data_IF_341451128291
#
_entry.id   IF_341451128291
#
_cell.length_a   1.000
_cell.length_b   1.000
_cell.length_c   1.000
_cell.angle_alpha   90.00
_cell.angle_beta   90.00
_cell.angle_gamma   90.00
#
_symmetry.space_group_name_H-M   'P 1'
#
loop_
_entity.id
_entity.type
_entity.pdbx_description
1 polymer ?
#
# COMPACT_ATOMS: atom_id res chain seq x y z
N UNK A 1 63.16 26.92 -2.98
CA UNK A 1 62.87 25.42 -3.86
C UNK A 1 61.54 24.95 -3.18
N UNK A 2 60.64 24.61 -3.98
CA UNK A 2 59.57 24.26 -2.99
C UNK A 2 59.72 22.38 -3.25
N UNK A 3 59.12 22.09 -2.41
CA UNK A 3 59.17 20.58 -2.48
C UNK A 3 57.90 19.64 -2.96
N UNK A 4 56.38 20.91 -3.12
CA UNK A 4 55.11 20.57 -3.85
C UNK A 4 54.88 21.71 -3.57
N UNK A 5 53.56 21.68 -4.73
CA UNK A 5 52.73 22.92 -5.27
C UNK A 5 51.33 22.47 -5.02
N UNK A 6 50.64 22.72 -4.30
CA UNK A 6 49.12 23.12 -3.82
C UNK A 6 48.24 23.57 -5.23
N UNK A 7 47.99 23.39 -6.34
CA UNK A 7 47.10 24.05 -7.11
C UNK A 7 45.67 24.33 -7.08
N UNK A 8 44.95 25.04 -6.52
CA UNK A 8 44.18 25.37 -6.00
C UNK A 8 42.94 26.46 -7.00
N UNK A 9 41.66 25.59 -7.24
CA UNK A 9 40.52 26.33 -7.81
C UNK A 9 39.20 26.51 -6.97
N UNK A 10 38.65 27.36 -7.77
CA UNK A 10 37.35 27.53 -7.23
C UNK A 10 36.30 26.72 -7.79
N UNK A 11 35.90 25.91 -7.13
CA UNK A 11 34.38 24.99 -7.72
C UNK A 11 33.27 25.66 -8.40
N UNK A 12 33.27 26.91 -7.58
CA UNK A 12 32.27 28.24 -7.61
C UNK A 12 32.96 29.20 -9.35
N UNK A 13 33.87 28.65 -9.59
CA UNK A 13 34.54 29.59 -11.09
C UNK A 13 34.64 28.60 -11.63
N UNK A 14 34.50 28.34 -13.20
CA UNK A 14 34.45 27.54 -14.21
C UNK A 14 35.87 27.82 -14.63
N UNK A 15 36.11 29.52 -14.86
CA UNK A 15 37.04 29.98 -15.94
C UNK A 15 38.39 29.99 -14.56
N UNK A 16 37.69 29.51 -13.20
CA UNK A 16 39.34 29.10 -12.61
C UNK A 16 40.20 28.00 -13.07
N UNK A 17 39.11 26.70 -13.19
CA UNK A 17 39.83 25.08 -13.31
C UNK A 17 40.54 25.62 -15.16
N UNK A 18 39.35 26.43 -15.82
CA UNK A 18 40.04 26.91 -17.26
C UNK A 18 41.68 27.51 -17.07
N UNK A 19 41.77 28.50 -16.31
CA UNK A 19 43.57 28.90 -15.95
C UNK A 19 44.12 27.43 -15.73
N UNK A 20 44.09 26.72 -14.55
CA UNK A 20 44.75 25.61 -14.19
C UNK A 20 45.64 25.18 -15.33
N UNK A 21 44.90 24.79 -16.22
CA UNK A 21 45.54 24.11 -17.84
C UNK A 21 45.97 24.97 -18.64
N UNK A 22 45.82 25.91 -18.59
CA UNK A 22 45.99 27.51 -19.88
C UNK A 22 47.27 28.39 -18.95
N UNK A 23 47.16 28.05 -17.70
CA UNK A 23 48.20 29.11 -17.40
C UNK A 23 49.18 29.09 -16.24
N UNK A 24 48.54 28.06 -15.47
CA UNK A 24 49.13 28.24 -13.62
C UNK A 24 49.95 26.53 -14.12
N UNK A 25 49.80 25.58 -14.37
CA UNK A 25 50.22 24.22 -15.07
C UNK A 25 51.51 24.74 -15.71
N UNK A 26 51.05 24.82 -16.94
CA UNK A 26 52.46 25.51 -17.93
C UNK A 26 53.52 26.05 -17.26
N UNK A 27 53.21 26.99 -16.11
CA UNK A 27 53.80 28.09 -15.45
C UNK A 27 54.96 27.45 -14.08
N UNK A 28 54.17 26.36 -13.91
CA UNK A 28 54.80 25.68 -12.67
C UNK A 28 55.81 24.98 -13.21
N UNK A 29 55.26 24.42 -14.04
CA UNK A 29 55.82 23.31 -14.57
C UNK A 29 57.61 24.07 -15.87
N UNK A 30 57.47 25.41 -15.85
CA UNK A 30 58.48 25.53 -16.35
C UNK A 30 59.50 26.23 -14.95
N UNK A 31 58.77 26.87 -14.03
CA UNK A 31 59.95 27.03 -13.05
C UNK A 31 60.39 25.86 -12.14
N UNK A 32 59.22 25.00 -12.03
CA UNK A 32 59.92 24.07 -11.08
C UNK A 32 59.16 22.61 -11.80
N UNK A 33 60.25 21.94 -12.72
CA UNK A 33 60.03 21.11 -13.25
C UNK A 33 59.76 19.57 -12.70
N UNK A 34 60.24 19.47 -11.76
CA UNK A 34 60.93 18.46 -11.11
C UNK A 34 59.74 18.43 -9.64
N UNK A 35 58.72 19.12 -9.18
CA UNK A 35 58.08 19.79 -8.29
C UNK A 35 56.73 18.93 -8.41
N UNK A 36 56.14 18.07 -8.00
CA UNK A 36 55.07 17.34 -7.83
C UNK A 36 54.08 18.20 -7.36
N UNK A 37 52.73 18.23 -8.32
CA UNK A 37 51.74 18.92 -8.35
C UNK A 37 50.30 18.46 -7.60
N UNK A 38 49.54 18.74 -6.66
CA UNK A 38 48.73 18.56 -6.15
C UNK A 38 47.20 19.20 -6.36
N UNK A 39 46.48 18.82 -7.39
CA UNK A 39 45.11 19.32 -7.80
C UNK A 39 44.28 19.89 -6.61
N UNK A 40 43.56 20.66 -6.04
CA UNK A 40 42.38 21.33 -5.48
C UNK A 40 41.12 21.62 -5.85
N UNK A 41 40.25 21.47 -5.92
CA UNK A 41 38.77 22.36 -5.83
C UNK A 41 38.63 22.29 -4.50
N UNK A 42 37.82 24.07 -4.27
CA UNK A 42 37.73 24.59 -3.02
C UNK A 42 36.54 24.64 -3.41
N UNK A 43 35.70 25.12 -1.93
CA UNK A 43 34.37 25.34 -1.56
C UNK A 43 33.37 24.36 -2.07
N UNK A 44 33.64 23.11 -1.73
CA UNK A 44 32.71 22.05 -2.17
C UNK A 44 31.42 21.95 -1.78
N UNK A 45 31.33 22.63 -0.11
CA UNK A 45 29.91 23.05 0.18
C UNK A 45 28.97 23.80 -0.80
N UNK A 46 29.34 24.66 -1.61
CA UNK A 46 28.83 24.92 -2.32
C UNK A 46 27.50 24.27 -3.36
N UNK A 47 27.88 23.34 -3.76
CA UNK A 47 27.13 22.14 -4.55
C UNK A 47 25.80 21.85 -3.84
N UNK A 48 25.99 21.80 -2.29
CA UNK A 48 24.41 21.68 -1.26
C UNK A 48 24.27 22.71 -0.84
N UNK A 49 24.65 23.81 -0.75
CA UNK A 49 24.13 25.29 -0.10
C UNK A 49 23.09 25.59 -0.86
N UNK A 50 22.73 26.37 -0.08
CA UNK A 50 21.17 27.41 -0.23
C UNK A 50 22.09 28.67 -0.63
N UNK A 51 22.32 28.77 -2.26
CA UNK A 51 23.53 29.32 -3.42
C UNK A 51 22.37 31.39 -2.94
N UNK A 52 20.87 31.24 -2.88
CA UNK A 52 20.49 32.32 -2.37
C UNK A 52 20.76 33.26 -0.64
N UNK A 53 20.83 32.38 -0.04
CA UNK A 53 21.93 32.89 1.04
C UNK A 53 22.93 33.46 1.01
N UNK A 54 24.13 32.14 0.24
CA UNK A 54 24.74 32.39 0.15
C UNK A 54 25.63 33.84 -0.55
N UNK A 55 24.43 34.45 -1.73
CA UNK A 55 24.70 35.40 -2.84
C UNK A 55 24.00 36.57 -2.00
N UNK A 56 23.53 36.37 -1.07
CA UNK A 56 22.75 37.27 0.20
C UNK A 56 24.23 37.67 1.11
N UNK A 57 25.09 37.01 1.63
CA UNK A 57 26.07 36.79 2.58
C UNK A 57 27.43 37.36 2.01
N UNK A 58 26.99 37.39 0.56
CA UNK A 58 28.50 38.02 -0.32
C UNK A 58 28.12 39.56 -0.33
N UNK A 59 29.67 39.74 -0.98
CA UNK A 59 29.81 41.24 -1.20
C UNK A 59 28.71 42.36 -2.12
N UNK A 60 28.27 43.12 -2.22
CA UNK A 60 26.80 43.43 -3.34
C UNK A 60 26.95 43.93 -3.88
N UNK A 61 28.89 43.80 -5.04
CA UNK A 61 29.01 44.00 -6.15
C UNK A 61 29.43 42.74 -6.83
N UNK A 62 29.56 41.30 -6.11
CA UNK A 62 30.12 40.41 -6.44
C UNK A 62 29.05 39.68 -7.35
N UNK A 63 29.76 39.02 -8.23
CA UNK A 63 28.99 38.54 -9.47
C UNK A 63 27.97 37.40 -8.54
N UNK A 64 26.80 37.02 -8.69
CA UNK A 64 25.73 35.73 -8.05
C UNK A 64 26.70 34.85 -8.56
N UNK A 65 26.57 34.04 -7.81
CA UNK A 65 26.80 32.62 -7.90
C UNK A 65 25.94 31.67 -8.37
N UNK A 66 25.26 31.25 -9.96
CA UNK A 66 24.94 30.29 -10.30
C UNK A 66 24.73 28.88 -9.87
N UNK A 67 23.11 28.04 -10.25
CA UNK A 67 23.91 26.49 -10.05
C UNK A 67 24.50 26.45 -11.17
N UNK A 68 24.77 26.53 -12.23
CA UNK A 68 25.69 26.51 -13.59
C UNK A 68 26.68 26.74 -13.43
N UNK A 69 27.22 27.67 -12.24
CA UNK A 69 28.84 28.16 -12.13
C UNK A 69 29.30 26.99 -11.67
N UNK A 70 28.59 26.12 -10.90
CA UNK A 70 28.93 25.25 -9.70
C UNK A 70 29.62 24.34 -10.44
N UNK A 71 30.73 24.14 -10.88
CA UNK A 71 31.38 22.47 -10.95
C UNK A 71 30.95 20.95 -10.49
N UNK A 72 30.60 20.54 -11.47
CA UNK A 72 30.58 18.88 -10.93
C UNK A 72 31.89 17.96 -11.03
N UNK A 73 32.03 17.25 -10.08
CA UNK A 73 32.86 16.70 -9.28
C UNK A 73 34.03 16.32 -10.97
N UNK A 74 33.21 15.68 -11.84
CA UNK A 74 33.99 14.88 -13.00
C UNK A 74 34.62 15.87 -13.62
N UNK A 75 34.35 17.10 -13.43
CA UNK A 75 35.54 18.31 -14.34
C UNK A 75 37.33 18.08 -13.61
N UNK A 76 36.95 18.19 -12.32
CA UNK A 76 38.34 18.50 -11.63
C UNK A 76 39.24 17.20 -11.81
N UNK A 77 38.12 15.62 -12.05
CA UNK A 77 39.01 14.36 -12.03
C UNK A 77 39.29 14.41 -13.10
N UNK A 78 38.59 15.03 -14.39
CA UNK A 78 39.16 14.81 -16.00
C UNK A 78 40.37 15.73 -16.33
N UNK A 79 40.73 16.93 -15.75
CA UNK A 79 41.90 17.62 -15.33
C UNK A 79 43.03 17.47 -15.10
N UNK A 80 42.57 16.79 -13.52
CA UNK A 80 43.79 15.87 -13.11
C UNK A 80 44.36 14.73 -13.89
N UNK A 81 43.37 13.94 -14.50
CA UNK A 81 43.85 13.11 -15.58
C UNK A 81 44.61 13.14 -16.20
N UNK A 82 44.26 14.46 -16.93
CA UNK A 82 44.78 14.66 -18.38
C UNK A 82 46.44 15.52 -17.83
N UNK A 83 46.33 16.07 -16.77
CA UNK A 83 48.02 16.37 -15.98
C UNK A 83 48.36 15.65 -15.49
N UNK A 84 48.27 14.65 -15.48
CA UNK A 84 48.74 13.09 -14.50
C UNK A 84 49.29 13.50 -13.01
N UNK A 85 48.54 14.55 -12.36
CA UNK A 85 48.34 15.21 -11.29
C UNK A 85 47.16 14.27 -10.69
N UNK A 86 47.06 14.28 -9.01
CA UNK A 86 46.41 13.61 -7.82
C UNK A 86 45.24 14.96 -7.82
N UNK A 87 43.94 14.73 -7.67
CA UNK A 87 43.27 15.51 -7.33
C UNK A 87 42.11 15.28 -6.30
N UNK A 88 41.85 16.27 -5.21
CA UNK A 88 41.18 16.25 -3.73
C UNK A 88 40.15 17.60 -4.12
N UNK A 89 38.79 17.07 -3.32
CA UNK A 89 38.06 18.57 -3.00
C UNK A 89 38.24 18.79 -1.54
N UNK A 90 37.50 20.59 -1.66
CA UNK A 90 37.79 20.74 -0.23
C UNK A 90 36.91 21.90 0.62
N UNK A 91 36.02 21.64 1.58
CA UNK A 91 35.34 22.42 2.13
C UNK A 91 36.00 22.94 3.24
N UNK A 92 36.44 24.32 3.55
CA UNK A 92 36.29 25.09 5.27
C UNK A 92 35.06 25.26 5.70
N UNK A 93 33.87 25.14 5.05
CA UNK A 93 32.72 25.24 6.02
C UNK A 93 32.40 23.57 6.06
N UNK A 94 32.43 22.56 5.81
CA UNK A 94 31.94 21.61 6.42
C UNK A 94 33.19 20.45 6.68
N UNK A 95 34.70 21.73 7.10
CA UNK A 95 35.82 21.01 7.53
C UNK A 95 36.30 19.63 6.81
N UNK A 96 36.17 19.28 5.49
CA UNK A 96 36.11 18.26 4.84
C UNK A 96 37.73 18.40 3.79
N UNK A 97 37.94 17.22 3.71
CA UNK A 97 39.23 17.44 2.42
C UNK A 97 40.33 18.02 3.26
N UNK A 98 40.48 18.90 3.70
CA UNK A 98 41.66 19.96 4.52
C UNK A 98 42.99 18.72 4.47
N UNK A 99 42.29 18.08 5.93
CA UNK A 99 43.74 17.06 6.21
C UNK A 99 43.97 16.05 5.29
N UNK A 100 43.27 15.76 4.14
CA UNK A 100 43.16 14.79 3.00
C UNK A 100 44.63 15.61 2.42
N UNK A 101 44.49 16.57 1.75
CA UNK A 101 45.16 17.70 1.00
C UNK A 101 46.84 17.46 1.65
N UNK A 102 46.24 18.26 2.94
CA UNK A 102 47.99 18.26 3.89
C UNK A 102 48.75 16.82 3.91
N UNK A 103 47.96 15.97 4.12
CA UNK A 103 48.52 14.37 4.09
C UNK A 103 49.36 13.84 2.81
N UNK A 104 48.44 14.03 2.05
CA UNK A 104 48.84 13.87 0.50
C UNK A 104 49.75 14.66 -0.35
N UNK A 105 49.90 16.08 -0.11
CA UNK A 105 50.68 17.27 -0.49
C UNK A 105 51.90 16.61 0.45
N UNK A 106 52.21 16.04 1.73
CA UNK A 106 53.68 16.11 2.31
C UNK A 106 53.71 14.16 1.34
N UNK A 107 52.87 13.20 0.89
CA UNK A 107 53.09 11.98 0.10
C UNK A 107 53.78 12.48 -0.79
N UNK A 108 53.03 13.31 -1.42
CA UNK A 108 53.60 13.63 -2.77
C UNK A 108 55.29 14.26 -3.03
N UNK A 109 55.75 14.88 -1.65
CA UNK A 109 56.69 15.82 -1.54
C UNK A 109 57.55 14.72 -1.24
N UNK A 110 57.75 13.52 0.11
CA UNK A 110 58.58 12.67 0.12
C UNK A 110 59.13 11.73 -0.93
N UNK A 111 57.44 11.39 -1.85
CA UNK A 111 57.73 10.47 -3.26
C UNK A 111 59.00 11.24 -4.30
N UNK A 112 59.06 12.41 -4.47
CA UNK A 112 59.51 13.07 -5.18
C UNK A 112 60.87 13.07 -4.65
N UNK A 113 61.18 13.65 -3.37
CA UNK A 113 62.11 13.14 -2.99
C UNK A 113 62.91 11.85 -2.61
N UNK A 114 62.30 11.49 -2.56
CA UNK A 114 63.20 9.50 -3.21
C UNK A 114 63.21 9.40 -4.47
N UNK A 115 62.83 9.73 -5.34
CA UNK A 115 62.96 9.59 -6.31
C UNK A 115 64.41 10.34 -6.75
N UNK A 116 64.35 11.23 -6.15
CA UNK A 116 66.17 12.38 -6.35
C UNK A 116 66.65 11.73 -5.20
N UNK A 117 66.64 11.11 -4.08
CA UNK A 117 67.75 10.80 -3.33
C UNK A 117 67.34 9.37 -2.72
N UNK A 118 68.02 8.24 -3.89
CA UNK A 118 67.12 6.60 -3.78
C UNK A 118 68.01 6.05 -2.91
N UNK A 119 68.79 6.28 -2.52
CA UNK A 119 69.81 5.72 -1.53
C UNK A 119 68.78 6.28 0.10
N UNK A 120 68.32 6.71 0.21
CA UNK A 120 68.17 6.94 1.46
C UNK A 120 66.62 5.96 1.63
N UNK A 121 66.98 5.00 2.63
CA UNK A 121 66.30 3.38 2.56
C UNK A 121 65.04 4.07 3.61
N UNK A 122 64.81 5.32 4.68
CA UNK A 122 63.71 5.24 5.46
C UNK A 122 62.61 5.66 4.00
N UNK A 123 62.95 6.64 3.27
CA UNK A 123 61.88 6.70 2.03
C UNK A 123 61.28 6.11 1.32
N UNK A 124 61.51 4.57 1.69
CA UNK A 124 60.80 3.56 0.92
C UNK A 124 59.99 2.85 1.48
N UNK A 125 59.61 3.37 2.09
CA UNK A 125 58.25 2.80 2.79
C UNK A 125 57.22 3.77 2.64
N UNK A 126 57.60 4.97 2.21
CA UNK A 126 56.35 6.37 2.11
C UNK A 126 55.06 5.56 0.96
N UNK A 127 53.95 5.47 1.17
CA UNK A 127 52.80 5.63 0.41
C UNK A 127 52.44 6.42 -0.49
N UNK A 128 52.38 6.26 -2.00
CA UNK A 128 51.85 7.47 -2.35
C UNK A 128 50.52 8.05 -2.09
N UNK A 129 50.47 9.22 -2.70
CA UNK A 129 49.32 9.79 -2.47
C UNK A 129 48.12 9.00 -2.51
N UNK A 130 46.80 9.18 -1.46
CA UNK A 130 45.67 8.14 -1.33
C UNK A 130 44.28 8.77 -2.03
N UNK A 131 43.55 8.29 -2.74
CA UNK A 131 42.25 8.51 -3.08
C UNK A 131 41.53 9.32 -1.80
N UNK A 132 41.05 10.24 -1.93
CA UNK A 132 39.89 10.37 -1.27
C UNK A 132 38.82 9.93 -1.30
N UNK A 133 38.09 9.84 -0.43
CA UNK A 133 36.35 9.06 -0.01
C UNK A 133 35.61 10.26 -0.42
N UNK A 134 34.56 10.17 -1.14
CA UNK A 134 33.41 11.58 -1.76
C UNK A 134 32.66 12.03 -0.40
N UNK A 135 32.57 13.17 -0.57
CA UNK A 135 31.51 13.52 0.81
C UNK A 135 30.25 12.69 0.55
N UNK A 136 30.03 12.96 1.82
CA UNK A 136 28.91 12.70 1.91
C UNK A 136 27.77 13.57 2.67
N UNK A 137 27.14 14.45 2.13
CA UNK A 137 26.09 15.57 2.52
C UNK A 137 25.45 14.51 3.74
N UNK A 138 25.25 15.47 4.77
CA UNK A 138 23.80 15.00 5.96
C UNK A 138 22.87 14.47 5.11
N UNK A 139 22.41 13.51 5.91
CA UNK A 139 21.02 12.80 5.72
C UNK A 139 20.08 14.19 5.86
N UNK A 140 19.26 14.64 4.57
CA UNK A 140 17.94 15.34 4.86
C UNK A 140 16.78 15.07 6.53
N UNK A 141 16.55 15.78 7.07
CA UNK A 141 15.52 15.52 8.39
C UNK A 141 14.49 14.48 7.55
N UNK A 142 14.14 13.34 8.01
CA UNK A 142 12.87 12.51 7.91
C UNK A 142 11.64 13.69 7.50
N UNK A 143 10.64 13.55 6.73
CA UNK A 143 9.51 14.43 6.58
C UNK A 143 8.55 14.07 7.80
N UNK A 144 8.15 15.80 8.37
CA UNK A 144 7.00 15.62 8.71
C UNK A 144 5.67 14.84 8.54
N UNK A 145 5.42 13.72 9.21
CA UNK A 145 4.26 13.01 8.70
C UNK A 145 3.22 13.92 9.87
N UNK A 146 2.27 14.78 9.21
CA UNK A 146 1.13 14.65 9.81
C UNK A 146 -0.12 13.77 9.83
N UNK A 147 0.05 13.22 11.40
CA UNK A 147 -1.32 12.14 10.91
C UNK A 147 -2.27 12.38 11.75
N UNK A 148 -3.56 12.69 10.61
CA UNK A 148 -4.87 12.97 10.75
C UNK A 148 -5.21 13.00 12.44
N UNK A 149 -5.36 13.48 12.70
CA UNK A 149 -6.74 13.05 14.14
C UNK A 149 -8.11 12.09 14.00
N UNK A 150 -7.74 10.87 15.14
CA UNK A 150 -8.90 10.36 14.21
C UNK A 150 -10.34 11.28 14.54
N UNK A 151 -11.41 10.69 13.66
CA UNK A 151 -12.63 11.90 14.21
C UNK A 151 -13.67 11.28 14.58
N UNK A 152 -13.33 12.11 15.79
CA UNK A 152 -14.47 12.45 17.35
C UNK A 152 -15.75 12.09 16.88
N UNK A 153 -16.55 11.16 17.50
CA UNK A 153 -17.49 10.58 17.48
C UNK A 153 -17.69 9.16 16.06
N UNK A 154 -16.95 7.72 16.23
CA UNK A 154 -17.59 7.19 15.65
C UNK A 154 -17.97 6.04 15.95
N UNK A 155 -19.38 5.67 16.03
CA UNK A 155 -19.76 4.36 16.23
C UNK A 155 -18.64 3.09 15.93
N UNK A 156 -18.39 2.06 16.22
CA UNK A 156 -17.27 1.25 16.40
C UNK A 156 -18.05 0.29 16.04
N UNK A 157 -17.34 -1.01 14.84
CA UNK A 157 -17.69 -1.87 14.50
C UNK A 157 -18.91 -2.23 13.36
N UNK A 158 -19.60 -3.03 13.01
CA UNK A 158 -19.86 -3.76 11.24
C UNK A 158 -21.11 -2.17 11.13
N UNK A 159 -21.47 -1.58 11.60
CA UNK A 159 -22.72 -0.62 11.53
C UNK A 159 -22.25 0.71 10.74
N UNK A 160 -20.53 1.33 11.16
CA UNK A 160 -20.31 2.45 10.92
C UNK A 160 -19.75 1.92 9.62
N UNK A 161 -19.37 0.77 8.74
CA UNK A 161 -19.60 0.12 7.34
C UNK A 161 -20.34 -0.39 6.33
N UNK A 162 -21.60 0.20 7.20
CA UNK A 162 -23.31 -0.16 6.33
C UNK A 162 -23.20 0.74 5.21
N UNK A 163 -23.16 0.44 3.84
CA UNK A 163 -23.25 1.57 2.93
C UNK A 163 -22.25 2.46 2.56
N UNK A 164 -21.27 1.96 3.16
CA UNK A 164 -19.59 3.29 2.67
C UNK A 164 -19.11 2.18 1.90
N UNK A 165 -18.30 3.27 1.10
CA UNK A 165 -17.70 2.74 -0.03
C UNK A 165 -15.89 2.52 0.63
N UNK A 166 -15.60 2.77 1.12
CA UNK A 166 -14.43 2.51 1.82
C UNK A 166 -13.95 1.16 1.96
N UNK A 167 -13.17 0.40 1.53
CA UNK A 167 -12.86 -1.10 0.94
C UNK A 167 -13.90 -1.97 0.35
N UNK A 168 -15.03 -1.07 -0.07
CA UNK A 168 -16.57 -1.80 -0.86
C UNK A 168 -15.57 -2.84 -1.84
N UNK A 169 -15.93 -4.04 -1.64
CA UNK A 169 -15.92 -5.21 -2.91
C UNK A 169 -16.83 -5.55 -3.57
N UNK A 170 -18.10 -4.87 -3.20
CA UNK A 170 -19.79 -5.15 -4.03
C UNK A 170 -20.37 -4.17 -4.12
N UNK A 171 -20.75 -3.80 -5.38
CA UNK A 171 -21.56 -2.68 -5.81
C UNK A 171 -23.14 -3.17 -6.41
N UNK A 172 -24.03 -3.07 -5.79
CA UNK A 172 -25.67 -3.29 -6.08
C UNK A 172 -26.22 -2.45 -6.82
N UNK A 173 -26.72 -2.36 -8.12
CA UNK A 173 -27.21 -1.50 -9.00
C UNK A 173 -28.68 -1.87 -9.27
N UNK A 174 -29.50 -1.02 -8.44
CA UNK A 174 -30.83 -1.11 -8.45
C UNK A 174 -31.69 -0.29 -9.31
N UNK A 175 -32.71 -0.36 -9.40
CA UNK A 175 -34.05 0.86 -10.33
C UNK A 175 -33.04 2.21 -9.90
N UNK A 176 -33.46 3.19 -10.95
CA UNK A 176 -33.40 4.30 -11.26
C UNK A 176 -31.78 4.49 -10.70
N UNK A 177 -30.95 4.11 -11.47
CA UNK A 177 -29.67 4.18 -11.50
C UNK A 177 -29.02 4.40 -10.16
N UNK A 178 -29.77 3.97 -9.02
CA UNK A 178 -29.06 3.81 -7.63
C UNK A 178 -27.88 2.49 -7.53
N UNK A 179 -26.94 3.02 -6.55
CA UNK A 179 -26.07 2.24 -6.42
C UNK A 179 -25.68 2.07 -4.99
N UNK A 180 -25.52 0.63 -4.51
CA UNK A 180 -25.67 0.79 -2.78
C UNK A 180 -23.96 0.01 -2.78
N UNK A 181 -22.67 0.41 -2.19
CA UNK A 181 -21.77 -0.41 -1.93
C UNK A 181 -21.62 -1.27 -0.48
N UNK A 182 -21.10 -2.46 -1.14
CA UNK A 182 -20.89 -3.07 0.40
C UNK A 182 -19.99 -3.73 0.31
N UNK A 183 -20.04 -5.01 1.10
CA UNK A 183 -18.25 -6.31 1.65
C UNK A 183 -18.97 -7.19 1.42
N UNK A 184 -18.58 -7.93 0.54
CA UNK A 184 -18.84 -9.87 -0.04
C UNK A 184 -18.52 -10.61 1.67
N UNK A 185 -17.87 -10.25 2.22
CA UNK A 185 -17.46 -10.96 3.50
C UNK A 185 -18.43 -10.85 4.62
N UNK A 186 -18.63 -9.23 4.59
CA UNK A 186 -19.88 -9.49 5.95
C UNK A 186 -21.15 -10.08 5.34
N UNK A 187 -21.85 -9.75 4.21
CA UNK A 187 -22.71 -10.34 3.07
C UNK A 187 -22.97 -11.97 3.38
N UNK A 188 -21.93 -12.50 2.89
CA UNK A 188 -21.66 -13.60 2.64
C UNK A 188 -21.76 -14.50 4.28
N UNK A 189 -20.94 -14.04 5.15
CA UNK A 189 -21.15 -14.74 6.47
C UNK A 189 -22.59 -14.35 7.58
N UNK A 190 -23.26 -13.46 6.83
CA UNK A 190 -24.58 -13.41 7.54
C UNK A 190 -25.51 -14.21 6.38
N UNK A 191 -25.79 -14.32 5.46
CA UNK A 191 -26.11 -14.98 4.29
C UNK A 191 -25.81 -16.09 3.48
N UNK A 192 -26.31 -17.52 3.45
CA UNK A 192 -26.20 -18.50 2.82
C UNK A 192 -26.07 -17.99 1.18
N UNK A 193 -27.44 -17.62 1.09
CA UNK A 193 -27.41 -16.59 -0.54
C UNK A 193 -26.51 -16.06 -0.91
N UNK A 194 -25.85 -14.80 -0.34
CA UNK A 194 -24.98 -14.51 -0.64
C UNK A 194 -23.57 -14.69 -0.47
N UNK A 195 -23.41 -15.60 0.19
CA UNK A 195 -21.94 -16.66 0.25
C UNK A 195 -22.11 -17.62 -1.07
N UNK A 196 -23.34 -18.10 -1.61
CA UNK A 196 -22.82 -19.08 -2.70
C UNK A 196 -23.03 -18.00 -3.85
N UNK A 197 -23.31 -16.74 -3.81
CA UNK A 197 -23.29 -16.11 -5.08
C UNK A 197 -21.92 -15.79 -5.42
N UNK A 198 -21.28 -15.21 -4.12
CA UNK A 198 -19.81 -14.53 -4.22
C UNK A 198 -19.32 -15.41 -4.12
N UNK A 199 -19.45 -16.68 -4.40
CA UNK A 199 -18.43 -18.20 -4.89
C UNK A 199 -18.70 -19.02 -5.97
N UNK A 200 -19.65 -18.39 -7.08
CA UNK A 200 -20.18 -18.90 -8.12
C UNK A 200 -18.60 -19.02 -8.80
N UNK A 201 -17.65 -17.86 -9.00
CA UNK A 201 -16.74 -18.06 -9.50
C UNK A 201 -15.72 -17.65 -8.27
N UNK A 202 -14.89 -18.56 -7.96
CA UNK A 202 -13.96 -18.58 -7.35
C UNK A 202 -12.87 -19.17 -8.32
N UNK A 203 -11.52 -18.47 -8.17
CA UNK A 203 -10.48 -18.48 -9.04
C UNK A 203 -10.29 -20.22 -9.20
N UNK A 204 -10.36 -20.65 -10.39
CA UNK A 204 -9.60 -22.03 -10.22
C UNK A 204 -8.33 -22.76 -10.01
N UNK A 205 -9.07 -23.49 -8.40
CA UNK A 205 -8.08 -23.46 -7.79
C UNK A 205 -8.31 -24.26 -6.51
N UNK A 206 -9.29 -24.71 -5.98
CA UNK A 206 -9.32 -25.94 -4.93
C UNK A 206 -10.59 -26.61 -5.13
N UNK A 207 -10.57 -28.03 -4.68
CA UNK A 207 -11.56 -28.59 -5.19
C UNK A 207 -12.42 -29.17 -4.30
N UNK A 208 -13.92 -28.67 -5.35
CA UNK A 208 -14.99 -28.63 -4.56
C UNK A 208 -15.18 -29.96 -3.32
N UNK A 209 -15.13 -29.40 -2.13
CA UNK A 209 -15.95 -30.19 -0.99
C UNK A 209 -17.22 -29.49 -0.66
N UNK A 210 -18.70 -30.16 -0.63
CA UNK A 210 -20.02 -29.04 -0.59
C UNK A 210 -20.14 -28.74 1.19
N UNK A 211 -20.17 -27.22 1.35
CA UNK A 211 -19.79 -27.12 3.24
C UNK A 211 -20.58 -28.17 4.02
N UNK A 212 -19.97 -28.94 4.69
CA UNK A 212 -20.60 -29.32 5.65
C UNK A 212 -21.26 -29.27 6.81
N UNK A 213 -23.21 -29.31 6.43
CA UNK A 213 -24.15 -28.37 7.28
C UNK A 213 -23.38 -29.53 8.81
N UNK A 214 -23.30 -28.26 9.73
CA UNK A 214 -23.46 -28.23 10.87
C UNK A 214 -24.26 -29.50 11.55
N UNK A 215 -23.54 -30.78 11.52
CA UNK A 215 -24.50 -31.42 12.58
C UNK A 215 -23.96 -31.45 14.28
N UNK A 216 -25.21 -31.29 14.89
CA UNK A 216 -25.72 -31.04 16.21
C UNK A 216 -24.41 -32.17 17.09
N UNK A 217 -23.94 -31.35 17.95
CA UNK A 217 -23.34 -32.20 18.90
C UNK A 217 -24.02 -32.24 20.05
N UNK A 218 -25.46 -33.32 20.05
CA UNK A 218 -26.33 -33.94 21.03
C UNK A 218 -25.39 -34.91 21.72
N UNK A 219 -24.93 -34.74 22.78
CA UNK A 219 -24.60 -35.21 24.41
C UNK A 219 -25.41 -36.65 24.48
N UNK A 220 -24.41 -37.66 24.92
CA UNK A 220 -24.98 -38.45 25.52
C UNK A 220 -26.67 -38.51 26.46
N UNK A 221 -27.20 -38.78 26.66
CA UNK A 221 -28.03 -39.72 27.32
C UNK A 221 -29.42 -39.98 27.19
N UNK A 222 -30.04 -41.13 27.14
CA UNK A 222 -31.30 -41.58 28.08
C UNK A 222 -32.06 -42.32 26.70
N UNK A 223 -32.31 -43.73 26.63
CA UNK A 223 -33.48 -44.67 26.37
C UNK A 223 -34.45 -44.01 26.93
N UNK A 224 -35.80 -43.54 26.30
CA UNK A 224 -36.88 -44.49 26.17
C UNK A 224 -38.16 -43.34 25.78
N UNK A 225 -38.98 -44.45 24.59
CA UNK A 225 -40.65 -44.27 24.24
C UNK A 225 -41.16 -43.50 24.00
N UNK A 226 -41.22 -43.49 22.58
CA UNK A 226 -42.67 -43.44 21.80
C UNK A 226 -43.78 -42.34 21.93
N UNK A 227 -44.49 -41.57 21.14
CA UNK A 227 -45.56 -40.78 20.74
C UNK A 227 -45.12 -40.14 19.28
N UNK A 228 -46.24 -40.76 18.48
CA UNK A 228 -46.70 -40.38 17.09
C UNK A 228 -46.72 -39.15 16.59
N UNK A 229 -46.07 -38.52 15.72
CA UNK A 229 -46.27 -37.41 14.77
C UNK A 229 -45.59 -37.35 13.51
N UNK A 230 -46.29 -37.37 12.13
CA UNK A 230 -46.59 -37.39 10.81
C UNK A 230 -44.96 -36.93 10.32
N UNK A 231 -43.97 -37.28 9.03
CA UNK A 231 -42.96 -36.60 8.58
C UNK A 231 -43.06 -35.17 8.16
N UNK A 232 -43.37 -34.27 8.68
CA UNK A 232 -43.23 -33.18 7.27
C UNK A 232 -41.75 -33.57 6.50
N UNK A 233 -41.89 -33.39 5.23
CA UNK A 233 -40.69 -33.56 4.29
C UNK A 233 -40.35 -32.55 4.06
N UNK A 234 -38.75 -32.64 4.02
CA UNK A 234 -37.99 -31.83 3.34
C UNK A 234 -38.11 -31.73 2.00
N UNK A 235 -38.59 -30.58 1.82
CA UNK A 235 -38.65 -30.29 -0.09
C UNK A 235 -36.45 -30.75 -0.43
N UNK A 236 -36.31 -31.70 -1.57
CA UNK A 236 -35.60 -31.58 -1.98
C UNK A 236 -35.59 -30.73 -3.48
N UNK A 237 -34.32 -29.77 -3.16
CA UNK A 237 -34.13 -28.99 -4.47
C UNK A 237 -32.97 -29.67 -5.19
N UNK A 238 -33.60 -30.74 -5.98
CA UNK A 238 -32.71 -30.77 -7.74
C UNK A 238 -32.77 -29.55 -8.36
N UNK A 239 -31.95 -29.10 -8.79
CA UNK A 239 -31.57 -28.68 -10.26
C UNK A 239 -30.05 -28.26 -10.35
N UNK A 240 -29.01 -29.30 -9.94
CA UNK A 240 -27.73 -28.72 -10.80
C UNK A 240 -27.41 -28.62 -11.86
N UNK A 241 -27.33 -27.94 -12.68
CA UNK A 241 -27.19 -27.83 -14.48
C UNK A 241 -26.02 -28.65 -14.44
N UNK A 242 -25.43 -29.57 -15.55
CA UNK A 242 -24.55 -30.06 -15.72
C UNK A 242 -23.96 -29.20 -16.81
N UNK A 243 -22.69 -29.03 -17.07
CA UNK A 243 -21.95 -28.34 -18.31
C UNK A 243 -21.94 -29.57 -19.38
N UNK A 244 -22.80 -29.00 -20.68
CA UNK A 244 -22.80 -28.97 -22.75
C UNK A 244 -21.39 -29.02 -22.35
N UNK A 245 -20.51 -29.46 -22.92
CA UNK A 245 -19.35 -29.61 -23.73
C UNK A 245 -19.40 -28.95 -24.56
N UNK A 246 -18.85 -27.79 -25.38
CA UNK A 246 -19.04 -26.67 -26.39
C UNK A 246 -17.98 -25.96 -26.74
N UNK A 247 -17.07 -26.32 -27.41
CA UNK A 247 -15.91 -25.21 -28.12
C UNK A 247 -15.77 -23.45 -28.22
N UNK A 248 -15.27 -22.99 -27.95
CA UNK A 248 -14.86 -21.71 -28.64
C UNK A 248 -15.42 -20.24 -28.22
N UNK A 249 -14.25 -19.33 -27.89
CA UNK A 249 -14.28 -18.04 -27.61
C UNK A 249 -14.43 -17.75 -25.72
N UNK A 250 -13.27 -17.09 -25.14
CA UNK A 250 -13.15 -16.52 -23.87
C UNK A 250 -14.44 -15.58 -23.69
N UNK A 251 -15.81 -15.71 -22.85
CA UNK A 251 -16.85 -14.54 -22.41
C UNK A 251 -16.28 -13.61 -21.80
N UNK A 252 -16.55 -12.51 -22.02
CA UNK A 252 -16.77 -11.74 -20.74
C UNK A 252 -17.38 -12.30 -19.31
N UNK A 253 -16.70 -12.14 -18.89
CA UNK A 253 -17.39 -12.93 -17.10
C UNK A 253 -18.40 -12.62 -16.38
N UNK A 254 -19.88 -12.32 -17.07
CA UNK A 254 -21.25 -12.44 -16.22
C UNK A 254 -22.04 -13.39 -16.33
N UNK A 255 -22.49 -13.87 -15.16
CA UNK A 255 -23.42 -14.80 -14.95
C UNK A 255 -24.74 -13.92 -14.97
N UNK A 256 -25.74 -15.02 -16.13
CA UNK A 256 -27.14 -14.61 -15.97
C UNK A 256 -27.71 -15.30 -14.24
N UNK A 257 -27.89 -14.57 -13.93
CA UNK A 257 -29.07 -14.90 -12.62
C UNK A 257 -30.61 -15.52 -12.27
N UNK A 258 -30.77 -14.80 -13.83
CA UNK A 258 -32.54 -15.05 -13.44
C UNK A 258 -33.17 -16.29 -13.34
N UNK A 259 -32.24 -17.83 -12.92
CA UNK A 259 -32.79 -18.83 -12.81
C UNK A 259 -32.29 -18.88 -11.61
N UNK A 260 -31.65 -18.37 -11.02
CA UNK A 260 -30.61 -18.61 -9.35
C UNK A 260 -31.47 -18.11 -8.19
N UNK A 261 -32.51 -17.38 -8.92
CA UNK A 261 -33.68 -16.42 -7.56
C UNK A 261 -34.02 -15.10 -8.03
N UNK A 262 -35.56 -14.87 -7.10
CA UNK A 262 -36.11 -14.07 -7.69
C UNK A 262 -35.51 -12.44 -7.50
N UNK A 263 -34.42 -12.48 -6.76
CA UNK A 263 -33.55 -11.19 -6.31
C UNK A 263 -32.45 -10.79 -7.27
N UNK A 264 -32.04 -11.42 -7.95
CA UNK A 264 -30.59 -10.94 -8.99
C UNK A 264 -31.13 -11.88 -10.31
N UNK A 265 -30.79 -10.39 -11.27
CA UNK A 265 -30.34 -10.45 -12.16
C UNK A 265 -29.28 -10.84 -12.91
N UNK A 266 -28.75 -10.51 -12.86
CA UNK A 266 -26.85 -10.65 -13.07
C UNK A 266 -26.10 -10.47 -12.29
N UNK A 267 -24.49 -10.83 -11.58
CA UNK A 267 -23.49 -10.82 -11.45
C UNK A 267 -22.53 -10.47 -12.73
N UNK A 268 -21.01 -9.15 -12.40
CA UNK A 268 -20.46 -9.66 -13.43
C UNK A 268 -19.04 -8.55 -12.45
N UNK A 269 -18.27 -9.09 -13.13
CA UNK A 269 -16.82 -8.37 -12.01
C UNK A 269 -16.22 -6.84 -13.17
N UNK A 270 -16.29 -5.71 -12.55
CA UNK A 270 -15.97 -4.46 -13.10
C UNK A 270 -15.45 -3.75 -12.82
N UNK A 271 -14.27 -2.88 -13.73
CA UNK A 271 -13.70 -1.68 -12.92
C UNK A 271 -15.04 -0.80 -12.39
N UNK A 272 -14.78 -0.29 -11.73
CA UNK A 272 -15.80 0.95 -11.06
C UNK A 272 -14.76 1.27 -9.85
N UNK A 273 -14.97 2.79 -10.18
CA UNK A 273 -14.32 4.13 -9.71
C UNK A 273 -14.60 3.91 -7.87
N UNK A 274 -13.66 3.95 -7.55
CA UNK A 274 -13.69 3.84 -5.94
C UNK A 274 -14.06 5.29 -5.24
N UNK A 275 -14.83 6.03 -5.06
CA UNK A 275 -14.87 7.09 -4.51
C UNK A 275 -14.28 7.63 -3.26
N UNK A 276 -13.57 6.44 -2.55
CA UNK A 276 -12.55 7.09 -1.66
C UNK A 276 -11.16 7.20 -2.20
N UNK A 277 -10.60 6.25 -2.73
CA UNK A 277 -9.19 6.21 -3.19
C UNK A 277 -9.16 6.98 -4.60
N UNK A 278 -10.07 7.53 -5.18
CA UNK A 278 -10.33 7.98 -6.59
C UNK A 278 -9.42 7.57 -7.81
N UNK A 279 -9.59 6.43 -7.73
CA UNK A 279 -8.95 5.20 -8.57
C UNK A 279 -9.65 4.17 -8.62
N UNK A 280 -9.98 2.91 -9.98
CA UNK A 280 -10.69 2.67 -10.36
C UNK A 280 -10.32 1.01 -9.54
N UNK A 281 -11.47 0.39 -9.44
CA UNK A 281 -10.86 -1.02 -8.25
C UNK A 281 -12.16 -1.91 -8.83
N UNK A 282 -11.28 -3.39 -9.26
CA UNK A 282 -12.08 -4.27 -9.35
C UNK A 282 -13.43 -4.62 -8.68
N UNK A 283 -14.54 -4.41 -8.94
CA UNK A 283 -15.75 -4.81 -7.57
C UNK A 283 -16.60 -5.94 -8.65
N UNK A 284 -17.21 -6.85 -7.86
CA UNK A 284 -18.53 -7.34 -8.50
C UNK A 284 -19.84 -6.70 -8.34
N UNK A 285 -20.44 -6.62 -9.82
CA UNK A 285 -21.47 -5.39 -9.83
C UNK A 285 -22.57 -6.64 -10.23
N UNK A 286 -23.48 -6.32 -9.41
CA UNK A 286 -25.16 -6.95 -8.80
C UNK A 286 -26.32 -6.53 -9.39
N UNK A 287 -26.71 -6.72 -10.34
CA UNK A 287 -28.02 -5.98 -10.49
C UNK A 287 -28.82 -7.00 -9.99
N UNK A 288 -29.86 -5.47 -9.67
CA UNK A 288 -31.06 -6.34 -8.59
C UNK A 288 -32.53 -6.68 -9.36
N UNK A 289 -33.16 -7.58 -9.14
CA UNK A 289 -34.63 -7.12 -10.00
C UNK A 289 -34.87 -6.22 -9.51
N UNK A 290 -36.50 -5.49 -10.25
CA UNK A 290 -37.00 -4.45 -10.13
C UNK A 290 -37.92 -4.24 -8.96
N UNK A 291 -38.39 -5.71 -8.67
CA UNK A 291 -39.34 -5.52 -6.97
C UNK A 291 -38.21 -4.93 -6.04
N UNK A 292 -37.23 -4.61 -6.02
CA UNK A 292 -35.86 -4.81 -4.98
C UNK A 292 -35.96 -3.03 -4.93
N UNK A 293 -36.14 -2.59 -3.86
CA UNK A 293 -36.70 -1.59 -3.65
C UNK A 293 -35.46 -0.45 -2.60
N UNK A 294 -34.54 0.35 -2.92
CA UNK A 294 -33.55 0.75 -2.45
C UNK A 294 -33.73 0.87 -1.02
N UNK A 295 -35.00 1.91 -0.56
CA UNK A 295 -34.84 2.32 1.23
C UNK A 295 -35.41 0.49 2.31
N UNK A 296 -36.06 -0.03 1.30
CA UNK A 296 -36.32 -1.09 2.13
C UNK A 296 -35.03 -2.40 1.52
N UNK A 297 -34.65 -2.48 0.75
CA UNK A 297 -33.04 -3.48 0.43
C UNK A 297 -31.73 -2.52 1.25
N UNK A 298 -31.89 -1.59 1.29
CA UNK A 298 -31.42 -1.13 2.55
C UNK A 298 -31.47 -1.23 4.32
N UNK A 299 -32.66 -1.84 4.60
CA UNK A 299 -32.90 -1.97 5.88
C UNK A 299 -32.13 -3.39 5.67
N UNK A 300 -32.47 -4.42 4.88
CA UNK A 300 -32.14 -5.81 4.68
C UNK A 300 -30.69 -5.98 4.78
N UNK A 301 -29.69 -5.11 4.20
CA UNK A 301 -28.08 -4.97 4.52
C UNK A 301 -27.97 -4.40 5.60
N UNK A 302 -28.68 -3.23 6.07
CA UNK A 302 -28.25 -3.40 7.69
C UNK A 302 -28.54 -4.53 8.30
N UNK A 303 -29.15 -4.68 8.62
CA UNK A 303 -29.68 -6.29 8.96
C UNK A 303 -28.44 -7.43 9.09
N UNK A 304 -28.03 -7.67 7.52
CA UNK A 304 -27.08 -8.31 7.19
C UNK A 304 -25.73 -7.58 8.02
N UNK A 305 -25.23 -6.33 8.05
CA UNK A 305 -24.28 -5.89 9.20
C UNK A 305 -24.54 -6.09 10.63
N UNK A 306 -25.74 -5.79 10.94
CA UNK A 306 -25.63 -5.61 12.23
C UNK A 306 -26.65 -6.32 13.04
N UNK A 307 -27.03 -7.36 12.61
CA UNK A 307 -27.83 -7.82 13.15
C UNK A 307 -29.59 -7.08 13.80
N UNK A 308 -29.50 -6.29 13.24
CA UNK A 308 -30.64 -5.72 14.22
C UNK A 308 -31.53 -5.10 13.08
N UNK A 309 -32.82 -5.10 13.22
CA UNK A 309 -33.82 -4.63 12.57
C UNK A 309 -34.85 -3.60 13.55
N UNK A 310 -34.75 -2.17 12.70
CA UNK A 310 -35.49 -0.76 13.11
C UNK A 310 -36.81 -1.29 12.82
N UNK A 311 -37.67 -1.52 13.93
CA UNK A 311 -38.83 -1.80 14.16
C UNK A 311 -40.02 -0.45 13.87
N UNK A 312 -39.58 0.60 14.13
CA UNK A 312 -40.25 1.24 13.90
C UNK A 312 -40.30 2.12 12.41
N UNK A 313 -40.37 1.38 11.07
CA UNK A 313 -40.26 1.25 10.36
C UNK A 313 -41.20 1.21 9.47
N UNK A 314 -42.13 1.79 8.45
CA UNK A 314 -42.97 1.89 8.08
C UNK A 314 -43.34 0.99 6.82
N UNK A 315 -42.13 0.88 6.26
CA UNK A 315 -41.74 -0.42 5.00
C UNK A 315 -41.43 -1.55 5.57
N UNK A 316 -42.03 -2.02 6.44
CA UNK A 316 -41.65 -3.72 7.30
C UNK A 316 -42.07 -4.52 6.08
N UNK A 317 -43.53 -4.25 6.02
CA UNK A 317 -44.09 -5.51 4.59
C UNK A 317 -42.92 -5.65 2.93
N UNK A 318 -42.26 -4.55 2.55
CA UNK A 318 -41.41 -4.07 1.84
C UNK A 318 -39.82 -4.97 2.15
N UNK A 319 -39.99 -5.25 3.47
CA UNK A 319 -38.43 -5.26 3.84
C UNK A 319 -38.45 -7.00 4.00
N UNK A 320 -39.68 -7.33 4.63
CA UNK A 320 -39.86 -9.25 4.60
C UNK A 320 -39.86 -9.55 2.87
N UNK A 321 -40.57 -8.88 2.45
CA UNK A 321 -40.70 -9.58 0.81
C UNK A 321 -39.70 -9.93 0.41
N UNK A 322 -38.43 -8.47 0.23
CA UNK A 322 -37.15 -8.37 -0.19
C UNK A 322 -36.06 -9.68 0.34
N UNK A 323 -36.59 -9.32 1.88
CA UNK A 323 -36.04 -10.60 2.74
C UNK A 323 -36.12 -12.05 2.59
N UNK A 324 -37.47 -12.42 1.59
CA UNK A 324 -37.89 -13.52 1.46
C UNK A 324 -36.98 -13.70 0.01
N UNK A 325 -37.07 -13.03 -1.12
CA UNK A 325 -36.62 -12.96 -2.44
C UNK A 325 -34.89 -13.11 -1.79
N UNK A 326 -34.01 -12.64 -1.22
CA UNK A 326 -32.58 -12.42 -1.12
C UNK A 326 -32.46 -13.79 0.47
N UNK A 327 -33.94 -14.80 0.63
CA UNK A 327 -33.68 -15.85 1.16
C UNK A 327 -32.86 -15.70 2.57
N UNK A 328 -33.30 -14.31 3.20
CA UNK A 328 -32.73 -13.61 4.52
C UNK A 328 -33.92 -13.79 5.45
N UNK A 329 -34.22 -15.32 5.79
CA UNK A 329 -35.40 -15.93 6.52
C UNK A 329 -35.07 -15.40 8.14
N UNK A 330 -34.40 -15.39 8.80
CA UNK A 330 -34.35 -15.01 10.02
C UNK A 330 -34.86 -13.45 10.00
N UNK A 331 -34.39 -12.65 9.04
CA UNK A 331 -35.11 -11.12 9.19
C UNK A 331 -36.38 -10.90 9.02
N UNK A 332 -36.67 -12.10 7.73
CA UNK A 332 -38.35 -12.74 7.42
C UNK A 332 -38.94 -12.98 8.51
N UNK A 333 -38.45 -13.41 9.36
CA UNK A 333 -39.30 -14.22 10.42
C UNK A 333 -39.21 -12.61 11.44
N UNK A 334 -38.41 -11.62 11.72
CA UNK A 334 -38.08 -10.91 13.08
C UNK A 334 -39.44 -9.88 12.34
N UNK A 335 -39.55 -9.63 10.88
CA UNK A 335 -40.45 -8.69 10.61
C UNK A 335 -41.40 -9.63 11.22
N UNK A 336 -42.06 -10.65 10.75
CA UNK A 336 -43.32 -11.53 11.32
C UNK A 336 -43.56 -10.99 12.61
N UNK A 337 -42.75 -11.43 13.59
CA UNK A 337 -42.72 -11.13 15.33
C UNK A 337 -43.08 -9.81 15.39
N UNK A 338 -42.78 -8.66 14.77
CA UNK A 338 -42.78 -7.34 14.69
C UNK A 338 -44.65 -7.14 14.59
N UNK A 339 -44.72 -7.82 13.41
CA UNK A 339 -45.93 -7.39 12.95
C UNK A 339 -47.09 -8.45 13.76
N UNK A 340 -47.08 -9.00 14.13
CA UNK A 340 -47.16 -10.19 15.26
C UNK A 340 -47.90 -9.41 16.87
N UNK A 341 -46.67 -8.64 17.00
CA UNK A 341 -46.44 -7.88 18.56
C UNK A 341 -45.92 -9.16 18.99
N UNK A 342 -45.48 -10.14 18.88
CA UNK A 342 -44.49 -11.00 19.54
C UNK A 342 -42.75 -10.42 19.24
N UNK A 343 -42.40 -9.45 18.89
CA UNK A 343 -41.03 -8.92 19.01
C UNK A 343 -39.94 -9.39 20.30
N UNK A 344 -40.46 -9.58 21.16
CA UNK A 344 -40.14 -10.34 22.20
C UNK A 344 -39.05 -11.56 21.86
N UNK A 345 -39.35 -12.59 20.68
CA UNK A 345 -39.34 -13.61 20.40
C UNK A 345 -37.90 -12.87 19.60
N UNK A 346 -37.56 -11.69 19.09
CA UNK A 346 -36.39 -11.53 17.94
C UNK A 346 -34.58 -11.53 18.83
N UNK A 347 -34.88 -11.54 20.05
CA UNK A 347 -34.23 -11.63 21.24
C UNK A 347 -33.36 -12.82 20.47
N UNK A 348 -33.55 -14.12 20.43
CA UNK A 348 -33.05 -15.80 20.57
C UNK A 348 -32.51 -15.75 18.97
N UNK A 349 -33.50 -14.98 17.74
CA UNK A 349 -33.14 -14.59 16.69
C UNK A 349 -31.87 -13.97 16.60
N UNK A 350 -31.73 -12.92 17.05
CA UNK A 350 -30.58 -12.28 16.97
C UNK A 350 -29.46 -12.53 17.72
N UNK A 351 -29.35 -13.41 18.63
CA UNK A 351 -29.11 -14.40 19.43
C UNK A 351 -28.31 -15.77 18.15
N UNK A 352 -28.63 -16.13 17.88
CA UNK A 352 -28.48 -17.67 16.69
C UNK A 352 -28.00 -16.91 15.66
N UNK A 353 -28.38 -15.69 14.99
CA UNK A 353 -27.38 -15.17 14.13
C UNK A 353 -26.48 -14.63 14.50
N UNK A 354 -26.02 -14.16 15.59
CA UNK A 354 -24.41 -13.67 15.66
C UNK A 354 -23.66 -14.93 15.83
N UNK A 355 -23.86 -15.83 16.64
CA UNK A 355 -23.08 -16.64 16.73
C UNK A 355 -22.80 -17.74 15.21
N UNK A 356 -23.52 -18.15 14.65
CA UNK A 356 -23.90 -18.49 13.12
C UNK A 356 -23.02 -17.59 12.53
N UNK A 357 -23.00 -16.47 12.79
CA UNK A 357 -22.09 -15.26 11.67
C UNK A 357 -20.60 -15.02 12.03
N UNK A 358 -20.32 -15.36 13.78
CA UNK A 358 -19.09 -15.09 14.63
C UNK A 358 -18.34 -16.85 13.80
N UNK A 359 -18.85 -17.80 13.82
CA UNK A 359 -18.10 -19.15 13.13
C UNK A 359 -17.87 -19.03 11.58
N UNK A 360 -19.13 -18.36 10.67
CA UNK A 360 -18.88 -18.67 9.63
C UNK A 360 -17.67 -17.14 9.10
N UNK A 361 -17.43 -16.08 10.22
CA UNK A 361 -15.96 -15.70 10.21
C UNK A 361 -14.77 -16.54 10.36
N UNK A 362 -15.32 -16.88 11.63
CA UNK A 362 -13.47 -17.71 11.53
C UNK A 362 -13.27 -19.02 10.40
N UNK A 363 -14.37 -19.49 10.03
CA UNK A 363 -13.93 -20.21 8.95
C UNK A 363 -13.84 -19.25 7.73
N UNK A 364 -13.78 -18.54 7.23
CA UNK A 364 -13.25 -17.15 6.42
C UNK A 364 -11.91 -16.79 6.35
N UNK A 365 -11.37 -16.58 8.02
CA UNK A 365 -10.23 -16.34 8.23
C UNK A 365 -9.27 -17.65 8.33
N UNK A 366 -9.96 -18.50 8.50
CA UNK A 366 -8.83 -20.00 8.32
C UNK A 366 -9.12 -20.46 6.69
N UNK A 367 -9.38 -19.98 6.28
CA UNK A 367 -10.04 -20.40 4.36
C UNK A 367 -9.37 -19.72 3.60
N UNK A 368 -9.42 -18.26 3.98
CA UNK A 368 -9.01 -16.84 3.40
C UNK A 368 -10.18 -17.04 2.56
N UNK A 369 -10.92 -17.27 2.31
CA UNK A 369 -12.12 -16.93 1.38
C UNK A 369 -13.05 -16.16 1.56
N UNK A 370 -12.42 -15.08 0.64
CA UNK A 370 -12.99 -13.50 0.10
C UNK A 370 -12.09 -12.57 0.89
N UNK A 371 -10.70 -13.26 0.99
CA UNK A 371 -9.02 -12.47 1.42
C UNK A 371 -8.95 -11.39 0.55
N UNK A 372 -8.94 -10.39 0.69
CA UNK A 372 -8.67 -9.28 -0.13
C UNK A 372 -7.11 -8.04 0.70
N UNK A 373 -6.75 -8.68 1.26
CA UNK A 373 -4.84 -8.21 1.76
C UNK A 373 -4.42 -9.55 1.69
N UNK A 374 -2.90 -8.89 2.17
CA UNK A 374 -2.52 -10.66 2.58
C UNK A 374 -0.74 -9.48 3.22
N UNK A 375 -0.88 -9.63 4.70
CA UNK A 375 -0.07 -9.57 5.86
C UNK A 375 1.55 -10.11 5.25
N UNK A 376 2.72 -9.49 5.24
CA UNK A 376 3.91 -10.15 5.09
C UNK A 376 4.45 -10.42 6.41
N UNK A 377 4.82 -11.52 7.10
CA UNK A 377 5.09 -11.40 8.13
C UNK A 377 6.92 -11.99 8.27
N UNK A 378 7.28 -12.86 9.28
CA UNK A 378 8.81 -13.01 9.41
C UNK A 378 8.76 -14.23 9.32
N UNK A 379 7.78 -15.45 9.78
CA UNK A 379 7.12 -16.83 9.75
C UNK A 379 6.26 -16.79 8.38
N UNK A 380 5.45 -16.30 7.81
CA UNK A 380 4.69 -16.32 6.70
C UNK A 380 4.22 -15.24 5.90
N UNK A 381 2.90 -15.47 5.80
CA UNK A 381 1.82 -14.62 5.29
C UNK A 381 0.56 -14.99 5.40
N UNK A 382 -0.12 -14.19 6.04
CA UNK A 382 -1.51 -13.51 6.85
C UNK A 382 -2.53 -13.22 6.24
N UNK A 383 -3.14 -14.15 5.13
CA UNK A 383 -4.62 -13.40 4.62
C UNK A 383 -5.52 -13.24 5.42
N UNK A 384 -5.98 -11.73 5.01
CA UNK A 384 -6.73 -10.78 5.93
C UNK A 384 -7.73 -10.15 4.98
N UNK A 385 -9.42 -9.26 5.59
CA UNK A 385 -10.48 -8.99 5.37
C UNK A 385 -10.12 -7.43 5.83
N UNK A 386 -9.87 -6.54 4.46
CA UNK A 386 -10.23 -5.33 4.64
C UNK A 386 -10.86 -4.38 5.70
N UNK A 387 -12.36 -5.28 5.07
CA UNK A 387 -13.49 -4.71 6.23
C UNK A 387 -13.74 -5.21 7.35
N UNK A 388 -13.17 -6.25 7.74
CA UNK A 388 -13.38 -6.75 9.14
C UNK A 388 -12.02 -5.95 9.88
N UNK A 389 -11.09 -5.68 9.35
CA UNK A 389 -9.77 -4.75 10.56
C UNK A 389 -10.27 -3.48 10.40
N UNK A 390 -10.73 -2.83 9.59
CA UNK A 390 -11.52 -1.46 9.78
C UNK A 390 -12.28 -1.12 10.75
N UNK A 391 -13.10 -2.51 10.78
CA UNK A 391 -14.17 -2.24 11.40
C UNK A 391 -13.93 -2.03 13.17
N UNK A 392 -12.69 -2.74 13.65
CA UNK A 392 -12.25 -2.64 14.76
C UNK A 392 -10.55 -2.04 14.92
N UNK A 393 -10.67 -1.57 14.30
CA UNK A 393 -9.14 -0.88 14.14
C UNK A 393 -9.03 0.27 13.41
N UNK A 394 -8.61 1.75 13.86
CA UNK A 394 -8.49 2.90 13.93
C UNK A 394 -7.20 2.57 12.68
N UNK A 395 -5.65 2.18 13.40
CA UNK A 395 -4.72 2.28 12.20
C UNK A 395 -5.16 1.07 10.88
N UNK A 396 -5.63 0.22 11.07
CA UNK A 396 -5.94 -0.43 9.81
C UNK A 396 -6.79 0.04 8.74
N UNK A 397 -7.89 1.04 9.37
CA UNK A 397 -8.85 1.81 8.88
C UNK A 397 -7.97 3.52 8.16
N UNK A 398 -6.94 3.60 8.91
CA UNK A 398 -5.79 4.88 8.79
C UNK A 398 -5.16 4.21 7.48
N UNK A 399 -4.67 3.07 7.77
CA UNK A 399 -3.75 2.57 6.43
C UNK A 399 -4.51 2.50 5.27
N UNK A 400 -6.01 1.59 4.81
CA UNK A 400 -6.65 1.47 3.82
C UNK A 400 -7.20 2.96 3.55
N UNK A 401 -7.15 4.15 3.88
CA UNK A 401 -7.93 5.06 3.71
C UNK A 401 -7.52 5.77 2.49
N UNK A 402 -6.08 5.60 1.93
CA UNK A 402 -5.54 6.17 0.79
C UNK A 402 -4.16 6.99 1.34
N UNK A 403 -3.96 7.27 2.09
CA UNK A 403 -2.74 8.47 2.57
C UNK A 403 -1.38 6.90 2.43
N UNK A 404 -2.03 5.93 2.77
CA UNK A 404 -0.77 5.13 2.91
C UNK A 404 -0.93 4.42 1.14
N UNK A 405 0.39 4.29 0.36
CA UNK A 405 0.55 3.48 -0.75
C UNK A 405 0.99 2.01 -0.85
N UNK A 406 -0.11 1.17 -0.65
CA UNK A 406 -0.07 -0.49 -1.12
C UNK A 406 1.17 -0.69 -2.03
N UNK A 407 2.25 -1.31 -1.67
CA UNK A 407 3.84 -1.58 -2.33
C UNK A 407 2.98 -2.48 -3.61
N UNK A 408 1.81 -2.97 -3.96
CA UNK A 408 1.31 -4.16 -4.96
C UNK A 408 0.44 -3.89 -5.29
N UNK A 409 -0.04 -3.16 -6.20
CA UNK A 409 -1.13 -2.90 -6.94
C UNK A 409 -0.99 -3.35 -8.27
N UNK A 410 -0.60 -4.61 -8.47
CA UNK A 410 -0.68 -5.31 -10.10
C UNK A 410 -1.34 -6.48 -8.57
N UNK A 411 -2.64 -6.16 -9.32
CA UNK A 411 -4.20 -7.44 -8.92
C UNK A 411 -3.69 -8.34 -9.92
N UNK A 412 -3.68 -9.57 -8.60
CA UNK A 412 -3.48 -11.14 -9.46
C UNK A 412 -5.47 -11.77 -10.01
#
# INVERSE_FOLDING_TARGET
RSDVVVLCFSLANPNSLRHVKTMWYPEIKHFCPRTPIVLVGCQLDLRYADLEAVNRARRPLAKPIKPTDILPPERGHEVAKELGVPYYETSVVAQFGIKDVFDNAIRAALISRRHLQFWKSHLKKMQRPLLQAPFLPPKPPPPVIQVPDPPASRSWGPAALFCTPLCADVVFQLQGGQRVFAHRVYLATSCSKFYDLFTLEGPRGAGKEPAARTKSLDGERGALAEGARAPLRTSQSDDALRPAAGDGAAPSGGHDLSAWGRGFVSMRWELVADPVAGREKRMAVVCMDQRVQAEPFRAVLEYLYTGRLDQAREDLMQVATIAELLEVFDLRMMVANVLNKESFMNQEITKAFHVRRANRIKECLGKGVFADVVFRVDDGAVPAHKPLLIAGCDWMMAMFRGAFRESYAAEV
#
